data_IF_287427622505
#
_entry.id   IF_287427622505
#
_cell.length_a   1.000
_cell.length_b   1.000
_cell.length_c   1.000
_cell.angle_alpha   90.00
_cell.angle_beta   90.00
_cell.angle_gamma   90.00
#
_symmetry.space_group_name_H-M   'P 1'
#
loop_
_entity.id
_entity.type
_entity.pdbx_description
1 polymer ?
#
# COMPACT_ATOMS: atom_id res chain seq x y z
N UNK A 1 -82.42 38.39 63.22
CA UNK A 1 -83.98 37.75 62.41
C UNK A 1 -84.15 37.66 61.07
N UNK A 2 -84.83 36.80 61.10
CA UNK A 2 -84.92 35.98 58.98
C UNK A 2 -84.14 35.82 58.23
N UNK A 3 -84.40 33.95 58.11
CA UNK A 3 -84.04 33.71 56.31
C UNK A 3 -85.69 33.94 56.04
N UNK A 4 -85.99 33.85 54.67
CA UNK A 4 -85.71 33.05 54.17
C UNK A 4 -85.52 33.10 52.59
N UNK A 5 -84.91 32.25 51.55
CA UNK A 5 -85.45 30.90 51.32
C UNK A 5 -85.78 31.07 49.80
N UNK A 6 -84.98 29.76 48.83
CA UNK A 6 -85.52 29.26 47.88
C UNK A 6 -85.54 29.96 46.43
N UNK A 7 -84.85 29.66 45.09
CA UNK A 7 -85.45 29.04 44.24
C UNK A 7 -84.61 29.31 42.90
N UNK A 8 -84.22 28.37 42.30
CA UNK A 8 -84.82 27.92 41.16
C UNK A 8 -83.91 28.54 39.75
N UNK A 9 -82.68 27.83 38.98
CA UNK A 9 -82.69 27.58 37.80
C UNK A 9 -83.53 28.50 36.14
N UNK A 10 -82.71 28.61 35.34
CA UNK A 10 -81.58 27.63 34.11
C UNK A 10 -81.10 28.58 33.38
N UNK A 11 -80.19 28.01 32.79
CA UNK A 11 -79.44 28.49 31.41
C UNK A 11 -79.22 29.69 31.11
N UNK A 12 -77.63 29.84 30.34
CA UNK A 12 -77.00 29.33 29.73
C UNK A 12 -76.03 30.50 28.59
N UNK A 13 -74.99 30.26 28.12
CA UNK A 13 -74.28 30.60 27.38
C UNK A 13 -73.52 31.79 27.58
N UNK A 14 -72.63 31.70 26.88
CA UNK A 14 -71.18 32.51 26.10
C UNK A 14 -70.81 33.38 26.72
N UNK A 15 -69.05 33.46 26.61
CA UNK A 15 -68.46 34.51 26.55
C UNK A 15 -66.96 35.44 27.48
N UNK A 16 -65.88 35.13 27.56
CA UNK A 16 -64.91 35.83 27.40
C UNK A 16 -64.87 36.35 29.09
N UNK A 17 -63.96 35.99 29.87
CA UNK A 17 -63.15 36.59 30.79
C UNK A 17 -61.71 36.13 30.77
N UNK A 18 -61.27 37.28 30.49
CA UNK A 18 -59.41 37.20 30.55
C UNK A 18 -59.30 36.85 31.67
N UNK A 19 -57.91 35.55 32.11
CA UNK A 19 -57.41 35.48 33.14
C UNK A 19 -55.70 35.60 32.82
N UNK A 20 -54.87 36.40 32.68
CA UNK A 20 -53.85 36.53 32.06
C UNK A 20 -53.16 35.70 33.27
N UNK A 21 -52.54 34.74 33.08
CA UNK A 21 -51.40 33.63 33.90
C UNK A 21 -49.83 34.64 33.71
N UNK A 22 -49.37 34.96 34.61
CA UNK A 22 -47.90 35.11 34.83
C UNK A 22 -47.27 33.50 34.40
N UNK A 23 -46.38 33.65 33.38
CA UNK A 23 -45.87 32.53 33.03
C UNK A 23 -44.00 33.20 33.43
N UNK A 24 -43.79 32.45 34.13
CA UNK A 24 -42.10 32.29 34.39
C UNK A 24 -41.34 32.00 33.44
N UNK A 25 -40.78 32.90 32.95
CA UNK A 25 -39.32 32.47 31.72
C UNK A 25 -38.68 31.72 32.62
N UNK A 26 -38.54 30.61 32.91
CA UNK A 26 -36.91 29.99 33.18
C UNK A 26 -36.54 30.08 31.97
N UNK A 27 -35.09 30.67 31.72
CA UNK A 27 -34.26 30.60 30.59
C UNK A 27 -33.81 29.35 30.80
N UNK A 28 -33.82 28.07 30.16
CA UNK A 28 -32.84 27.09 29.30
C UNK A 28 -32.07 27.70 28.45
N UNK A 29 -31.00 27.42 29.11
CA UNK A 29 -29.54 27.65 28.53
C UNK A 29 -29.39 26.41 27.62
N UNK A 30 -29.56 25.86 26.95
CA UNK A 30 -29.05 24.97 26.08
C UNK A 30 -27.98 25.25 26.28
N UNK A 31 -26.90 23.88 26.98
CA UNK A 31 -25.16 23.92 26.73
C UNK A 31 -25.47 23.12 25.18
N UNK A 32 -25.04 24.27 24.09
CA UNK A 32 -24.70 23.32 23.08
C UNK A 32 -22.90 22.87 22.51
N UNK A 33 -23.44 21.68 23.50
CA UNK A 33 -22.14 20.29 22.99
C UNK A 33 -21.28 20.90 21.67
N UNK A 34 -20.25 21.74 21.43
CA UNK A 34 -19.78 21.60 20.56
C UNK A 34 -19.44 20.36 19.97
N UNK A 35 -19.65 19.88 19.17
CA UNK A 35 -19.50 18.81 17.93
C UNK A 35 -17.66 19.24 17.60
N UNK A 36 -17.14 18.25 18.41
CA UNK A 36 -15.19 17.90 17.92
C UNK A 36 -15.38 18.13 16.39
N UNK A 37 -15.28 18.96 15.89
CA UNK A 37 -15.20 18.73 13.96
C UNK A 37 -13.66 17.57 14.27
N UNK A 38 -14.28 16.38 13.77
CA UNK A 38 -13.06 15.83 13.18
C UNK A 38 -12.02 16.13 12.46
N UNK A 39 -10.92 16.12 12.72
CA UNK A 39 -10.01 16.30 11.74
C UNK A 39 -10.14 15.65 10.37
N UNK A 40 -10.01 16.20 9.12
CA UNK A 40 -10.54 15.39 8.18
C UNK A 40 -9.01 14.17 8.20
N UNK A 41 -9.33 13.03 8.32
CA UNK A 41 -8.52 11.60 8.22
C UNK A 41 -7.01 12.51 6.90
N UNK A 42 -5.62 11.96 7.70
CA UNK A 42 -4.85 11.87 6.85
C UNK A 42 -5.26 11.34 5.42
N UNK A 43 -5.19 11.73 4.26
CA UNK A 43 -5.75 11.06 3.16
C UNK A 43 -4.42 9.94 3.06
N UNK A 44 -4.87 8.55 3.36
CA UNK A 44 -4.34 7.48 3.16
C UNK A 44 -3.63 7.54 2.09
N UNK A 45 -2.07 6.74 2.20
CA UNK A 45 -1.30 6.36 1.21
C UNK A 45 -1.99 5.18 0.15
N UNK A 46 -2.07 5.35 -0.49
CA UNK A 46 -2.44 4.00 -1.79
C UNK A 46 -1.58 3.96 -2.84
N UNK A 47 -1.79 2.73 -2.76
CA UNK A 47 -1.73 1.89 -4.30
C UNK A 47 -2.32 2.15 -5.36
N UNK A 48 -2.85 2.43 -6.16
CA UNK A 48 -2.89 2.52 -7.57
C UNK A 48 -3.08 1.32 -8.60
N UNK A 49 -3.62 0.12 -8.86
CA UNK A 49 -3.55 -1.06 -9.12
C UNK A 49 -4.28 -1.34 -10.47
N UNK A 50 -3.11 -1.58 -11.46
CA UNK A 50 -4.22 -1.96 -12.89
C UNK A 50 -4.67 -3.68 -12.90
N UNK A 51 -5.64 -3.51 -13.01
CA UNK A 51 -6.85 -4.62 -12.11
C UNK A 51 -6.57 -6.09 -13.36
N UNK A 52 -5.98 -5.86 -14.25
CA UNK A 52 -5.83 -6.67 -15.12
C UNK A 52 -4.19 -7.46 -15.48
N UNK A 53 -3.43 -6.44 -14.30
CA UNK A 53 -2.29 -6.69 -14.37
C UNK A 53 -1.98 -7.26 -12.87
N UNK A 54 -2.15 -6.86 -12.26
CA UNK A 54 -1.79 -6.81 -10.34
C UNK A 54 -0.99 -5.61 -10.26
N UNK A 55 -0.68 -4.80 -11.19
CA UNK A 55 0.64 -4.29 -10.79
C UNK A 55 0.49 -2.52 -10.68
N UNK A 56 1.04 -1.26 -9.73
CA UNK A 56 1.22 -0.49 -9.49
C UNK A 56 1.35 0.56 -10.01
N UNK A 57 0.67 1.47 -10.59
CA UNK A 57 1.01 2.51 -11.50
C UNK A 57 2.05 3.70 -10.42
N UNK A 58 3.26 3.91 -11.07
CA UNK A 58 4.70 4.15 -10.71
C UNK A 58 5.00 5.30 -11.39
N UNK A 59 5.57 6.56 -10.67
CA UNK A 59 6.85 7.11 -10.75
C UNK A 59 8.14 6.92 -10.82
N UNK A 60 9.00 6.37 -11.35
CA UNK A 60 10.52 5.65 -11.06
C UNK A 60 11.07 7.08 -10.30
N UNK A 61 11.05 8.18 -11.09
CA UNK A 61 11.85 9.61 -10.44
C UNK A 61 11.04 10.34 -9.89
N UNK A 62 11.63 11.26 -9.77
CA UNK A 62 11.49 12.54 -8.94
C UNK A 62 11.37 13.63 -10.32
N UNK A 63 11.59 13.41 -11.26
CA UNK A 63 11.83 14.01 -12.47
C UNK A 63 10.14 14.54 -13.33
N UNK A 64 9.89 15.91 -13.50
CA UNK A 64 9.16 16.70 -13.77
C UNK A 64 9.01 16.05 -15.63
N UNK A 65 8.12 15.77 -15.68
CA UNK A 65 7.44 15.35 -17.18
C UNK A 65 7.44 13.72 -17.66
N UNK A 66 8.37 13.38 -16.68
CA UNK A 66 7.83 11.84 -16.86
C UNK A 66 6.99 10.80 -16.58
N UNK A 67 6.91 10.11 -17.67
CA UNK A 67 5.72 9.25 -17.92
C UNK A 67 5.54 8.03 -16.70
N UNK A 68 4.22 8.04 -16.54
CA UNK A 68 3.74 6.92 -15.30
C UNK A 68 3.49 5.63 -15.97
N UNK A 69 4.28 4.78 -15.20
CA UNK A 69 4.39 3.27 -15.66
C UNK A 69 3.74 2.67 -14.86
N UNK A 70 3.41 1.22 -14.68
CA UNK A 70 3.17 0.48 -14.02
C UNK A 70 4.42 -0.44 -13.83
N UNK A 71 4.42 -1.21 -12.38
CA UNK A 71 5.40 -1.86 -12.15
C UNK A 71 5.07 -2.73 -10.87
N UNK A 72 5.58 -3.95 -10.53
CA UNK A 72 5.15 -4.98 -9.96
C UNK A 72 4.94 -3.98 -8.13
N UNK A 73 4.13 -4.47 -7.67
CA UNK A 73 3.37 -3.53 -6.29
C UNK A 73 4.60 -4.15 -5.37
N UNK A 74 5.61 -3.06 -4.72
CA UNK A 74 6.52 -3.31 -3.29
C UNK A 74 6.51 -2.05 -2.20
N UNK A 75 5.41 -1.49 -2.00
CA UNK A 75 5.00 -0.60 -1.17
C UNK A 75 5.85 0.90 -1.27
N UNK A 76 6.86 1.06 -2.31
CA UNK A 76 7.48 1.79 -2.75
C UNK A 76 6.63 3.65 -2.17
N UNK A 77 7.39 4.16 -2.00
CA UNK A 77 6.88 5.61 -2.15
C UNK A 77 6.63 6.00 -3.34
N UNK A 78 7.31 5.86 -4.20
CA UNK A 78 7.22 6.38 -5.72
C UNK A 78 6.11 5.58 -6.33
N UNK A 79 5.46 4.86 -6.02
CA UNK A 79 4.24 3.72 -6.54
C UNK A 79 3.32 4.18 -5.25
N UNK A 80 3.03 5.29 -4.14
CA UNK A 80 2.12 5.18 -3.11
C UNK A 80 1.79 6.46 -3.79
N UNK A 81 0.39 7.07 -3.59
CA UNK A 81 -0.42 8.40 -4.15
C UNK A 81 -0.78 8.66 -3.12
N UNK A 82 -1.63 9.83 -2.92
CA UNK A 82 -2.75 10.64 -2.13
C UNK A 82 -3.34 11.19 -2.81
N UNK A 83 -4.76 11.30 -2.39
CA UNK A 83 -5.62 11.75 -2.97
C UNK A 83 -6.15 13.27 -2.36
N UNK A 84 -5.64 14.23 -3.28
CA UNK A 84 -6.08 15.77 -2.73
C UNK A 84 -7.47 15.89 -3.58
N UNK A 85 -8.18 17.04 -3.14
CA UNK A 85 -9.25 17.61 -3.67
C UNK A 85 -9.02 18.50 -4.73
N UNK A 86 -9.39 18.57 -5.66
CA UNK A 86 -8.93 19.76 -6.89
C UNK A 86 -10.04 21.29 -6.82
N UNK A 87 -9.41 22.18 -6.86
CA UNK A 87 -9.81 23.11 -6.73
C UNK A 87 -10.75 23.39 -8.31
N UNK A 88 -10.38 22.33 -9.00
CA UNK A 88 -11.72 22.24 -9.92
C UNK A 88 -12.76 21.97 -9.67
N UNK A 89 -13.38 21.47 -8.41
CA UNK A 89 -14.42 20.94 -7.73
C UNK A 89 -15.04 19.85 -8.51
N UNK A 90 -16.19 19.61 -8.05
CA UNK A 90 -17.31 18.56 -8.50
C UNK A 90 -16.80 17.47 -8.42
N UNK A 91 -15.89 16.96 -7.09
CA UNK A 91 -15.63 15.64 -6.58
C UNK A 91 -14.30 15.27 -7.77
N UNK A 92 -14.05 15.97 -7.65
CA UNK A 92 -12.06 15.84 -8.62
C UNK A 92 -11.19 15.96 -7.46
N UNK A 93 -10.09 15.17 -8.07
CA UNK A 93 -9.14 15.09 -7.10
C UNK A 93 -7.86 15.31 -7.75
N UNK A 94 -6.55 15.47 -7.31
CA UNK A 94 -5.13 15.93 -7.89
C UNK A 94 -4.93 14.05 -6.93
N UNK A 95 -4.10 13.48 -7.79
CA UNK A 95 -3.48 11.87 -7.38
C UNK A 95 -2.03 12.56 -7.10
N UNK A 96 -1.42 12.75 -6.42
CA UNK A 96 -0.21 13.28 -5.84
C UNK A 96 1.07 12.03 -5.09
N UNK A 97 1.78 11.89 -5.73
CA UNK A 97 2.92 10.96 -5.89
C UNK A 97 3.42 11.62 -4.11
N UNK A 98 3.98 10.64 -3.31
CA UNK A 98 4.00 10.49 -2.15
C UNK A 98 5.66 10.70 -2.23
N UNK A 99 6.35 9.61 -2.76
CA UNK A 99 7.93 10.15 -2.86
C UNK A 99 8.50 11.67 -3.68
N UNK A 100 7.88 12.39 -5.09
CA UNK A 100 8.25 13.73 -5.61
C UNK A 100 6.98 14.56 -5.05
N UNK A 101 6.26 14.28 -4.41
CA UNK A 101 5.14 15.00 -4.24
C UNK A 101 4.42 16.12 -5.62
N UNK A 102 4.80 15.53 -6.28
CA UNK A 102 3.83 15.49 -7.75
C UNK A 102 2.98 15.15 -8.38
N UNK A 103 1.81 15.64 -9.13
CA UNK A 103 1.01 15.06 -9.24
C UNK A 103 0.81 14.20 -10.75
N UNK A 104 -0.08 13.15 -10.60
CA UNK A 104 -0.41 12.49 -12.30
C UNK A 104 -0.98 13.39 -12.92
N UNK A 105 -0.77 13.43 -14.24
CA UNK A 105 -1.44 13.90 -14.99
C UNK A 105 -1.11 14.00 -16.79
N UNK A 106 -2.39 14.08 -17.98
CA UNK A 106 -2.56 13.84 -18.93
C UNK A 106 -1.70 15.36 -19.41
N UNK A 107 -0.67 14.74 -20.59
CA UNK A 107 0.69 15.63 -20.93
C UNK A 107 -0.43 17.15 -21.53
N UNK A 108 0.32 18.09 -20.96
CA UNK A 108 -0.48 19.54 -21.68
C UNK A 108 -1.43 19.56 -21.75
N UNK A 109 -2.40 18.66 -20.86
CA UNK A 109 -3.87 18.82 -20.91
C UNK A 109 -4.63 18.65 -22.37
N UNK A 110 -3.93 17.47 -22.78
CA UNK A 110 -4.62 17.26 -24.39
C UNK A 110 -5.82 16.52 -24.28
N UNK A 111 -6.65 16.92 -25.08
CA UNK A 111 -7.85 16.37 -25.34
C UNK A 111 -8.12 15.23 -26.22
N UNK A 112 -6.16 14.95 -27.30
CA UNK A 112 -6.45 13.82 -28.00
C UNK A 112 -6.00 12.42 -27.50
N UNK A 113 -6.81 11.40 -28.34
CA UNK A 113 -6.72 10.28 -27.93
C UNK A 113 -5.36 9.59 -28.04
N UNK A 114 -4.94 8.95 -26.75
CA UNK A 114 -3.15 8.69 -26.71
C UNK A 114 -2.21 9.51 -26.12
N UNK A 115 -2.89 10.77 -25.71
CA UNK A 115 -1.50 11.57 -24.90
C UNK A 115 -1.35 10.93 -23.44
N UNK A 116 -0.15 11.02 -23.40
CA UNK A 116 0.67 10.51 -22.38
C UNK A 116 0.03 10.81 -20.93
N UNK A 117 0.77 10.17 -19.95
CA UNK A 117 0.17 10.57 -18.84
C UNK A 117 1.53 10.44 -17.99
N UNK A 118 2.02 11.29 -17.16
CA UNK A 118 3.19 11.69 -16.63
C UNK A 118 3.00 12.75 -15.50
N UNK A 119 4.34 12.83 -14.32
CA UNK A 119 3.94 13.18 -13.49
C UNK A 119 4.03 14.85 -13.83
N UNK A 120 3.95 15.51 -13.25
CA UNK A 120 4.24 17.31 -13.03
C UNK A 120 4.02 18.10 -11.63
N UNK A 121 4.13 19.06 -11.75
CA UNK A 121 3.94 19.99 -10.52
C UNK A 121 2.22 19.72 -10.36
N UNK A 122 1.49 19.84 -9.27
CA UNK A 122 0.33 20.00 -8.87
C UNK A 122 -0.17 21.28 -9.38
N UNK A 123 -0.84 21.68 -10.00
CA UNK A 123 -1.72 22.63 -10.13
C UNK A 123 -3.47 22.24 -10.72
N UNK A 124 -4.12 23.84 -11.46
CA UNK A 124 -5.82 23.57 -11.31
C UNK A 124 -5.93 23.35 -12.57
N UNK A 125 -4.23 22.80 -13.32
CA UNK A 125 -5.10 21.88 -15.07
C UNK A 125 -6.22 21.17 -15.49
N UNK A 126 -6.57 20.70 -15.97
CA UNK A 126 -7.80 20.14 -16.88
C UNK A 126 -6.95 18.36 -16.29
N UNK A 127 -6.08 18.21 -16.85
CA UNK A 127 -5.28 17.23 -17.18
C UNK A 127 -4.48 16.98 -15.71
N UNK A 128 -4.50 17.45 -14.36
CA UNK A 128 -4.09 17.00 -13.22
C UNK A 128 -5.20 16.99 -12.33
N UNK A 129 -6.52 17.12 -12.75
CA UNK A 129 -7.80 16.93 -12.17
C UNK A 129 -8.73 15.89 -12.68
N UNK A 130 -8.81 14.51 -11.77
CA UNK A 130 -9.22 13.48 -12.08
C UNK A 130 -10.77 13.25 -11.18
N UNK A 131 -12.18 12.26 -11.81
CA UNK A 131 -13.28 11.96 -11.40
C UNK A 131 -12.98 10.41 -11.26
N UNK A 132 -13.52 10.08 -10.27
CA UNK A 132 -13.30 8.40 -10.50
C UNK A 132 -15.02 8.10 -10.79
N UNK A 133 -14.95 6.83 -11.76
CA UNK A 133 -16.32 6.19 -12.23
C UNK A 133 -16.10 4.66 -12.27
N UNK A 134 -17.34 4.16 -11.52
CA UNK A 134 -17.16 3.06 -11.24
C UNK A 134 -17.76 2.12 -12.62
N UNK A 135 -16.54 0.91 -12.30
CA UNK A 135 -16.01 0.14 -13.94
C UNK A 135 -16.49 -1.53 -13.19
N UNK A 136 -16.50 -2.51 -14.45
CA UNK A 136 -16.60 -3.78 -13.38
C UNK A 136 -15.67 -4.18 -12.87
N UNK A 137 -15.06 -4.63 -11.74
CA UNK A 137 -13.92 -4.81 -11.01
C UNK A 137 -13.39 -3.37 -10.53
N UNK A 138 -13.86 -2.52 -10.68
CA UNK A 138 -12.74 -1.66 -9.80
C UNK A 138 -13.41 0.06 -10.60
N UNK A 139 -12.49 1.09 -10.90
CA UNK A 139 -12.84 2.32 -11.57
C UNK A 139 -11.98 2.48 -12.63
N UNK A 140 -12.72 3.56 -13.08
CA UNK A 140 -12.34 4.41 -14.39
C UNK A 140 -11.59 5.81 -13.79
N UNK A 141 -10.43 6.04 -14.19
CA UNK A 141 -9.87 7.36 -13.75
C UNK A 141 -9.84 8.38 -14.65
N UNK A 142 -10.81 9.13 -14.91
CA UNK A 142 -10.87 10.49 -16.02
C UNK A 142 -10.46 12.00 -15.82
N UNK A 143 -9.65 12.00 -16.69
CA UNK A 143 -8.87 13.16 -16.74
C UNK A 143 -10.30 14.03 -16.70
N UNK A 144 -10.29 15.80 -16.23
CA UNK A 144 -11.37 16.64 -16.57
C UNK A 144 -11.14 17.46 -17.74
N UNK A 145 -10.51 16.58 -18.85
CA UNK A 145 -9.73 17.17 -19.80
C UNK A 145 -10.98 17.56 -20.85
N UNK A 146 -11.41 18.54 -21.61
CA UNK A 146 -12.67 19.17 -23.00
C UNK A 146 -12.50 17.94 -23.86
N UNK A 147 -13.17 16.40 -24.24
CA UNK A 147 -12.73 15.75 -25.33
C UNK A 147 -14.46 15.36 -25.61
N UNK A 148 -14.27 14.94 -27.12
CA UNK A 148 -16.06 15.21 -27.53
C UNK A 148 -16.22 13.54 -27.15
N UNK A 149 -15.45 12.51 -26.37
CA UNK A 149 -15.85 11.26 -26.10
C UNK A 149 -15.40 11.38 -24.67
N UNK A 150 -15.73 10.30 -23.71
CA UNK A 150 -15.15 10.17 -22.16
C UNK A 150 -13.69 9.23 -22.62
N UNK A 151 -12.85 9.72 -22.01
CA UNK A 151 -11.06 9.37 -21.89
C UNK A 151 -10.88 8.60 -20.89
N UNK A 152 -9.97 7.90 -20.36
CA UNK A 152 -9.66 7.44 -18.90
C UNK A 152 -8.07 7.25 -19.18
N UNK A 153 -7.42 6.78 -18.36
CA UNK A 153 -6.33 6.48 -18.21
C UNK A 153 -6.35 4.89 -18.02
N UNK A 154 -5.02 4.89 -18.80
CA UNK A 154 -4.85 3.46 -19.58
C UNK A 154 -3.63 2.81 -19.37
N UNK A 155 -3.20 1.71 -18.78
CA UNK A 155 -2.09 0.81 -19.57
C UNK A 155 -1.83 0.54 -20.76
N UNK A 156 -0.96 0.99 -21.72
CA UNK A 156 -0.85 1.36 -23.05
C UNK A 156 -0.92 -0.02 -23.43
N UNK A 157 -2.10 -0.51 -24.57
CA UNK A 157 -2.34 -1.84 -25.06
C UNK A 157 -2.43 -3.06 -24.00
N UNK A 158 -3.21 -2.40 -23.02
CA UNK A 158 -3.64 -3.50 -21.57
C UNK A 158 -2.17 -4.37 -21.39
N UNK A 159 -0.58 -3.84 -21.71
CA UNK A 159 0.12 -4.62 -21.51
C UNK A 159 0.59 -5.33 -20.05
N UNK A 160 1.07 -6.20 -20.36
CA UNK A 160 1.27 -6.72 -18.56
C UNK A 160 2.58 -6.71 -18.33
N UNK A 161 3.24 -5.70 -19.18
CA UNK A 161 5.27 -5.71 -19.34
C UNK A 161 5.24 -4.69 -17.81
N UNK A 162 6.50 -4.73 -17.20
CA UNK A 162 6.82 -3.88 -16.09
C UNK A 162 7.17 -2.74 -16.82
N UNK A 163 6.63 -1.32 -16.72
CA UNK A 163 7.30 -0.43 -17.37
C UNK A 163 6.45 0.01 -18.50
N UNK A 164 5.40 -0.67 -18.52
CA UNK A 164 4.76 -0.42 -19.72
C UNK A 164 4.01 1.08 -19.24
N UNK A 165 3.80 2.30 -20.20
CA UNK A 165 3.34 3.38 -19.86
C UNK A 165 2.16 3.94 -19.78
N UNK A 166 1.91 4.70 -19.15
CA UNK A 166 0.02 5.42 -19.05
C UNK A 166 -0.16 6.17 -20.32
N UNK A 167 -1.49 6.12 -21.10
CA UNK A 167 -1.99 7.21 -21.61
C UNK A 167 -3.33 7.13 -21.29
N UNK A 168 -4.05 8.24 -21.86
CA UNK A 168 -5.66 8.68 -21.69
C UNK A 168 -5.66 8.11 -22.96
N UNK A 169 -7.30 7.27 -22.96
CA UNK A 169 -7.06 6.18 -24.16
C UNK A 169 -9.19 6.25 -23.83
N UNK A 170 -9.88 5.86 -24.69
CA UNK A 170 -11.83 5.88 -24.28
C UNK A 170 -11.70 4.93 -23.12
N UNK A 171 -13.16 5.66 -22.59
CA UNK A 171 -13.41 4.62 -21.47
C UNK A 171 -14.21 3.34 -21.85
N UNK A 172 -13.81 2.38 -22.81
CA UNK A 172 -14.02 1.35 -23.53
C UNK A 172 -13.44 0.01 -22.43
N UNK A 173 -13.71 -0.85 -22.95
CA UNK A 173 -14.06 -2.35 -21.99
C UNK A 173 -12.32 -3.22 -22.45
N UNK A 174 -11.77 -2.07 -22.51
CA UNK A 174 -10.03 -2.56 -22.57
C UNK A 174 -9.46 -2.73 -21.11
N UNK A 175 -8.83 -3.99 -20.61
CA UNK A 175 -8.36 -4.47 -19.11
C UNK A 175 -7.70 -3.52 -18.92
N UNK A 176 -6.57 -3.38 -19.55
CA UNK A 176 -5.98 -1.72 -18.77
C UNK A 176 -6.73 -0.56 -18.40
N UNK A 177 -7.66 -0.28 -18.63
CA UNK A 177 -8.31 1.10 -17.91
C UNK A 177 -8.97 1.05 -17.14
N UNK A 178 -9.33 -0.27 -16.02
CA UNK A 178 -9.55 -0.40 -14.60
C UNK A 178 -8.28 -0.53 -13.72
N UNK A 179 -8.93 0.19 -12.80
CA UNK A 179 -8.65 0.41 -11.58
C UNK A 179 -8.59 0.08 -10.12
N UNK A 180 -7.60 -0.80 -9.46
CA UNK A 180 -8.43 -0.32 -8.07
C UNK A 180 -7.43 0.16 -7.13
N UNK A 181 -7.98 0.71 -6.27
CA UNK A 181 -7.45 0.75 -4.69
C UNK A 181 -6.76 0.42 -3.94
N UNK A 182 -5.69 -0.07 -3.62
CA UNK A 182 -4.91 -1.07 -2.68
C UNK A 182 -4.29 -0.30 -1.62
N UNK A 183 -3.66 -1.16 -0.52
CA UNK A 183 -2.65 -0.74 0.37
C UNK A 183 -1.70 -1.82 0.26
N UNK A 184 -1.08 -1.96 -0.48
CA UNK A 184 0.13 -2.90 -0.87
C UNK A 184 1.53 -2.46 0.00
N UNK A 185 0.98 -2.74 0.97
CA UNK A 185 2.28 -3.22 1.63
C UNK A 185 3.46 -3.83 1.92
N UNK A 186 4.68 -3.66 0.55
CA UNK A 186 5.69 -4.31 0.79
C UNK A 186 6.58 -4.61 1.72
N UNK A 187 7.65 -5.16 1.50
CA UNK A 187 8.40 -5.61 2.46
C UNK A 187 9.18 -4.44 2.91
N UNK A 188 9.43 -3.95 4.96
CA UNK A 188 9.92 -3.12 4.65
C UNK A 188 11.50 -2.50 4.37
N UNK A 189 11.65 -1.85 3.64
CA UNK A 189 13.19 -1.04 3.21
C UNK A 189 14.05 -0.87 3.69
N UNK A 190 15.18 -1.20 3.53
CA UNK A 190 16.28 -0.47 4.28
C UNK A 190 16.21 -1.44 5.53
N UNK A 191 16.73 -0.96 6.42
CA UNK A 191 17.15 -1.37 7.95
C UNK A 191 16.26 -2.62 8.22
N UNK A 192 15.65 -4.24 7.92
CA UNK A 192 15.20 -4.71 8.70
C UNK A 192 14.95 -6.35 9.41
N UNK A 193 14.74 -6.46 9.85
CA UNK A 193 14.70 -8.31 10.54
C UNK A 193 13.61 -8.68 9.55
N UNK A 194 13.90 -9.78 9.08
CA UNK A 194 13.50 -11.39 8.41
C UNK A 194 13.05 -12.31 9.68
N UNK A 195 12.19 -12.48 9.69
CA UNK A 195 11.32 -13.40 10.32
C UNK A 195 10.76 -15.13 9.66
N UNK A 196 11.51 -16.36 10.13
CA UNK A 196 10.75 -17.52 9.59
C UNK A 196 9.50 -17.44 10.10
N UNK A 197 8.11 -17.27 9.12
CA UNK A 197 6.69 -17.38 9.75
C UNK A 197 6.27 -18.41 10.47
N UNK A 198 6.74 -19.94 9.99
CA UNK A 198 6.93 -20.91 11.34
C UNK A 198 7.66 -20.96 12.53
N UNK A 199 8.61 -20.00 12.67
CA UNK A 199 9.12 -19.67 13.97
C UNK A 199 8.89 -17.85 14.49
N UNK A 200 8.68 -17.16 14.21
CA UNK A 200 8.35 -15.79 14.44
C UNK A 200 9.11 -15.17 15.48
N UNK A 201 9.49 -15.95 16.73
CA UNK A 201 10.79 -15.18 17.30
C UNK A 201 11.98 -15.64 17.04
N UNK A 202 12.46 -15.95 16.11
CA UNK A 202 13.63 -16.05 15.20
C UNK A 202 14.24 -15.07 14.12
N UNK A 203 14.95 -14.99 14.12
CA UNK A 203 15.39 -14.12 12.89
C UNK A 203 16.81 -15.13 12.05
N UNK A 204 16.22 -14.59 10.35
CA UNK A 204 17.24 -15.22 9.64
C UNK A 204 18.62 -13.97 9.80
N UNK A 205 19.95 -14.89 9.59
CA UNK A 205 21.01 -14.09 10.18
C UNK A 205 21.82 -15.10 10.33
N UNK A 206 23.57 -14.69 10.08
CA UNK A 206 24.32 -15.31 10.14
C UNK A 206 25.05 -16.49 10.72
N UNK A 207 24.82 -17.52 10.44
CA UNK A 207 25.27 -18.76 11.39
C UNK A 207 26.25 -19.86 10.21
N UNK A 208 25.99 -21.29 10.77
CA UNK A 208 26.99 -22.16 10.68
C UNK A 208 26.05 -23.22 10.10
N UNK A 209 26.48 -23.94 9.23
CA UNK A 209 25.70 -25.02 8.75
C UNK A 209 25.36 -26.34 9.76
N UNK A 210 24.86 -27.00 10.29
CA UNK A 210 24.49 -28.10 10.82
C UNK A 210 25.27 -29.02 10.83
N UNK A 211 25.52 -29.51 9.41
CA UNK A 211 26.26 -30.79 9.22
C UNK A 211 27.82 -29.96 9.23
N UNK A 212 28.19 -29.46 9.65
CA UNK A 212 29.20 -28.59 9.67
C UNK A 212 30.56 -28.92 8.39
N UNK A 213 29.83 -29.38 7.09
CA UNK A 213 30.27 -28.86 5.73
C UNK A 213 31.25 -28.05 5.51
N UNK A 214 30.74 -26.74 5.64
CA UNK A 214 31.07 -25.65 5.52
C UNK A 214 31.73 -24.71 6.22
N UNK A 215 33.02 -24.02 6.07
CA UNK A 215 33.77 -23.21 7.44
C UNK A 215 33.15 -22.06 6.83
N UNK A 216 32.48 -21.20 5.73
CA UNK A 216 31.53 -20.18 6.12
C UNK A 216 30.79 -19.91 6.82
N UNK A 217 30.17 -18.46 6.60
CA UNK A 217 28.69 -18.11 7.27
C UNK A 217 27.86 -18.76 6.21
N UNK A 218 26.82 -18.93 6.28
CA UNK A 218 25.47 -19.57 5.83
C UNK A 218 24.50 -18.74 6.92
N UNK A 219 23.11 -18.50 6.17
CA UNK A 219 21.97 -18.15 6.48
C UNK A 219 21.17 -19.07 7.33
N UNK A 220 20.96 -18.73 8.46
CA UNK A 220 20.19 -20.10 9.15
C UNK A 220 19.31 -18.96 10.60
N UNK A 221 18.44 -19.73 11.40
CA UNK A 221 17.69 -19.08 12.02
C UNK A 221 17.94 -18.85 13.15
N UNK A 222 18.18 -17.23 14.00
CA UNK A 222 18.64 -17.45 15.50
C UNK A 222 18.14 -16.56 16.52
N UNK A 223 17.51 -16.37 17.46
CA UNK A 223 17.04 -15.76 18.57
C UNK A 223 16.97 -14.10 18.18
N UNK A 224 16.31 -13.27 17.81
CA UNK A 224 16.73 -12.21 17.12
C UNK A 224 17.17 -11.11 17.96
N UNK A 225 17.13 -11.26 19.25
CA UNK A 225 18.07 -10.81 20.22
C UNK A 225 19.92 -10.99 19.54
N UNK A 226 19.96 -11.95 19.05
CA UNK A 226 21.58 -12.17 18.93
C UNK A 226 21.64 -12.47 17.40
N UNK A 227 20.96 -11.84 16.79
CA UNK A 227 20.94 -11.85 15.37
C UNK A 227 21.27 -10.72 15.02
N UNK A 228 22.47 -10.23 15.38
CA UNK A 228 23.25 -8.87 15.36
C UNK A 228 24.91 -9.19 15.86
N UNK A 229 25.85 -9.17 15.18
CA UNK A 229 25.90 -9.00 13.74
C UNK A 229 25.76 -9.83 13.54
N UNK A 230 25.60 -10.00 11.80
CA UNK A 230 24.78 -8.59 10.68
C UNK A 230 23.49 -8.27 10.85
N UNK A 231 23.72 -6.48 10.86
CA UNK A 231 22.38 -6.13 10.25
C UNK A 231 22.07 -6.45 9.19
N UNK A 232 20.84 -6.52 8.73
CA UNK A 232 20.09 -6.51 7.82
C UNK A 232 19.51 -5.30 7.01
N UNK A 233 19.98 -5.36 5.78
CA UNK A 233 19.38 -3.94 4.80
C UNK A 233 19.14 -4.85 3.49
N UNK A 234 17.69 -4.36 3.48
CA UNK A 234 16.93 -4.72 2.52
C UNK A 234 16.81 -3.95 1.09
N UNK A 235 17.43 -3.78 -0.02
CA UNK A 235 17.73 -2.96 -1.09
C UNK A 235 16.60 -3.56 -2.18
N UNK A 236 15.84 -2.37 -2.87
CA UNK A 236 15.39 -2.65 -4.11
C UNK A 236 16.03 -2.40 -4.97
N UNK A 237 16.03 -3.28 -6.14
CA UNK A 237 17.03 -3.20 -7.23
C UNK A 237 16.17 -3.01 -8.81
N UNK A 238 14.87 -3.04 -8.43
CA UNK A 238 13.41 -2.50 -9.01
C UNK A 238 12.68 -3.92 -9.62
N UNK A 239 11.57 -3.27 -10.21
CA UNK A 239 10.50 -4.09 -10.78
C UNK A 239 10.00 -5.14 -9.66
N UNK A 240 10.03 -4.91 -7.91
CA UNK A 240 9.36 -5.36 -7.05
C UNK A 240 10.65 -6.87 -6.37
N UNK A 241 11.94 -6.66 -7.02
CA UNK A 241 13.03 -7.58 -6.68
C UNK A 241 14.25 -6.90 -6.09
N UNK A 242 14.83 -7.32 -4.81
CA UNK A 242 15.58 -6.86 -4.08
C UNK A 242 17.01 -7.89 -3.82
N UNK A 243 17.75 -6.81 -3.03
CA UNK A 243 19.39 -7.59 -2.65
C UNK A 243 19.06 -7.57 -1.15
N UNK A 244 19.20 -8.88 -0.79
CA UNK A 244 19.31 -8.92 0.80
C UNK A 244 20.83 -8.45 1.05
N UNK A 245 20.94 -7.33 2.03
CA UNK A 245 22.49 -7.18 2.22
C UNK A 245 22.54 -7.68 3.84
N UNK A 246 23.66 -7.57 4.14
CA UNK A 246 23.87 -8.02 5.56
C UNK A 246 25.57 -7.02 5.66
N UNK A 247 25.43 -6.06 7.09
CA UNK A 247 26.40 -4.97 7.35
C UNK A 247 26.71 -5.77 8.39
N UNK A 248 28.18 -5.89 8.26
CA UNK A 248 28.90 -6.53 9.31
C UNK A 248 30.25 -5.38 9.72
N UNK A 249 30.23 -5.27 11.31
CA UNK A 249 30.91 -3.97 11.56
C UNK A 249 32.68 -4.48 10.93
N UNK A 250 32.63 -5.68 11.03
CA UNK A 250 34.29 -6.31 11.27
C UNK A 250 34.55 -6.80 9.35
N UNK A 251 33.38 -7.32 8.37
CA UNK A 251 33.43 -7.77 7.07
C UNK A 251 32.82 -7.01 6.02
N UNK A 252 32.46 -6.06 6.16
CA UNK A 252 31.29 -5.08 5.34
C UNK A 252 30.03 -5.57 4.85
N UNK A 253 29.97 -5.49 4.13
CA UNK A 253 28.61 -5.19 3.48
C UNK A 253 28.94 -7.02 2.71
N UNK A 254 28.11 -7.78 2.69
CA UNK A 254 27.81 -8.96 2.32
C UNK A 254 26.43 -9.32 1.21
N UNK A 255 26.24 -9.22 0.05
CA UNK A 255 24.98 -9.88 -0.14
C UNK A 255 24.32 -10.70 -0.54
N UNK A 256 23.69 -11.65 0.36
CA UNK A 256 23.37 -12.78 0.34
C UNK A 256 23.02 -13.54 -1.35
N UNK A 257 23.84 -14.34 -1.34
CA UNK A 257 23.96 -15.59 -2.49
C UNK A 257 23.80 -16.66 -2.71
N UNK A 258 22.81 -17.42 -2.73
CA UNK A 258 22.31 -19.04 -2.85
C UNK A 258 23.81 -19.36 -3.52
N UNK A 259 24.19 -20.66 -3.19
CA UNK A 259 25.31 -21.76 -3.97
C UNK A 259 24.16 -22.40 -4.35
N UNK A 260 24.58 -22.42 -5.29
CA UNK A 260 24.19 -23.78 -6.84
C UNK A 260 24.92 -25.18 -6.46
N UNK A 261 26.24 -25.09 -6.12
CA UNK A 261 27.09 -25.98 -5.36
C UNK A 261 27.88 -26.22 -4.81
N UNK A 262 29.10 -26.77 -4.69
CA UNK A 262 29.78 -26.98 -3.51
C UNK A 262 29.19 -27.89 -2.32
N UNK A 263 29.71 -27.99 -1.06
CA UNK A 263 29.33 -28.89 0.31
C UNK A 263 28.21 -28.27 0.28
N UNK A 264 27.59 -27.56 0.07
CA UNK A 264 26.08 -26.68 1.38
C UNK A 264 25.37 -26.23 -0.42
N UNK A 265 24.73 -27.15 -1.13
CA UNK A 265 24.24 -26.38 -2.66
C UNK A 265 22.57 -26.25 -2.10
N UNK A 266 22.20 -24.79 -2.24
CA UNK A 266 20.83 -24.11 -2.27
C UNK A 266 20.90 -23.35 -0.86
N UNK A 267 22.12 -23.32 -0.26
CA UNK A 267 22.01 -22.61 0.78
C UNK A 267 22.33 -21.35 0.60
N UNK A 268 22.44 -19.75 1.90
CA UNK A 268 22.46 -18.46 1.54
C UNK A 268 24.03 -18.17 1.96
N UNK A 269 25.03 -17.87 1.28
CA UNK A 269 26.27 -16.58 1.77
C UNK A 269 25.84 -15.60 1.89
N UNK A 270 26.99 -14.62 2.46
CA UNK A 270 26.96 -13.26 2.47
C UNK A 270 28.25 -13.35 0.91
N UNK A 271 28.09 -12.74 0.10
CA UNK A 271 28.81 -11.87 -0.72
C UNK A 271 29.26 -10.76 -0.94
N UNK A 272 30.57 -10.26 -0.97
CA UNK A 272 30.99 -9.09 -1.29
C UNK A 272 31.23 -7.98 -2.50
N UNK A 273 30.48 -9.32 -3.63
CA UNK A 273 30.22 -8.91 -4.36
C UNK A 273 28.84 -8.73 -5.06
N UNK A 274 28.27 -7.77 -4.36
CA UNK A 274 26.47 -7.54 -4.87
C UNK A 274 26.13 -7.16 -5.79
N UNK A 275 26.80 -7.08 -6.65
CA UNK A 275 27.05 -6.68 -8.33
C UNK A 275 25.95 -7.90 -9.01
N UNK A 276 26.56 -9.50 -8.58
CA UNK A 276 26.14 -10.64 -9.35
C UNK A 276 25.47 -11.53 -8.19
N UNK A 277 25.35 -11.01 -6.86
CA UNK A 277 24.55 -11.60 -5.57
C UNK A 277 23.12 -12.13 -6.03
N UNK A 278 22.22 -12.87 -6.18
CA UNK A 278 21.14 -13.41 -5.78
C UNK A 278 20.53 -12.06 -6.01
N UNK A 279 19.25 -12.13 -6.33
CA UNK A 279 18.61 -11.14 -6.35
C UNK A 279 16.81 -11.93 -6.57
N UNK A 280 16.54 -11.69 -5.43
CA UNK A 280 14.86 -12.19 -5.21
C UNK A 280 13.83 -11.18 -5.11
N UNK A 281 12.82 -12.00 -5.62
CA UNK A 281 11.51 -11.35 -5.73
C UNK A 281 10.78 -11.78 -4.12
N UNK A 282 10.23 -10.51 -3.77
CA UNK A 282 9.51 -10.79 -2.32
C UNK A 282 7.68 -10.14 -2.69
N UNK A 283 6.69 -11.15 -2.32
CA UNK A 283 6.00 -11.54 -2.99
C UNK A 283 4.99 -11.51 -1.60
N UNK A 284 3.46 -10.85 -1.59
CA UNK A 284 3.21 -11.02 -0.08
C UNK A 284 1.89 -12.02 -0.18
N UNK A 285 1.72 -12.30 0.88
CA UNK A 285 1.13 -13.92 1.14
C UNK A 285 0.39 -13.33 2.58
N UNK A 286 -1.30 -13.51 1.92
CA UNK A 286 -2.09 -13.96 2.30
C UNK A 286 -2.60 -15.07 3.79
N UNK A 287 -2.05 -16.38 2.83
CA UNK A 287 -2.35 -17.52 3.56
C UNK A 287 -1.08 -18.52 3.32
N UNK A 288 -0.63 -19.50 4.50
CA UNK A 288 -1.06 -19.25 5.65
C UNK A 288 -0.90 -18.45 6.70
N UNK A 289 0.27 -17.27 6.06
CA UNK A 289 0.99 -16.58 6.96
C UNK A 289 0.51 -14.68 6.57
N UNK A 290 -0.70 -14.17 6.53
CA UNK A 290 -1.54 -13.08 6.47
C UNK A 290 -0.67 -11.96 7.16
N UNK A 291 -0.07 -11.20 6.01
CA UNK A 291 0.86 -9.72 6.28
C UNK A 291 2.17 -10.37 6.28
N UNK A 292 2.62 -11.69 5.93
CA UNK A 292 3.63 -12.23 5.59
C UNK A 292 4.28 -12.17 3.75
N UNK A 293 5.63 -12.82 3.70
CA UNK A 293 6.17 -12.75 2.21
C UNK A 293 6.83 -14.32 1.90
N UNK A 294 6.48 -14.17 0.60
CA UNK A 294 7.64 -15.47 0.04
C UNK A 294 8.42 -14.62 -0.43
N UNK A 295 9.65 -14.90 -0.33
CA UNK A 295 10.97 -14.65 -1.08
C UNK A 295 11.22 -16.16 -2.24
N UNK A 296 10.96 -14.99 -3.02
CA UNK A 296 11.77 -16.42 -4.08
C UNK A 296 13.20 -15.61 -5.02
N UNK A 297 13.90 -16.80 -5.72
CA UNK A 297 15.31 -16.20 -6.21
C UNK A 297 14.65 -16.31 -7.38
N UNK A 298 14.71 -14.92 -7.94
CA UNK A 298 14.34 -14.32 -9.34
C UNK A 298 14.64 -14.53 -10.42
N UNK A 299 16.07 -15.55 -10.28
CA UNK A 299 16.84 -16.13 -11.58
C UNK A 299 16.12 -17.29 -11.85
N UNK A 300 16.01 -18.29 -10.77
CA UNK A 300 15.00 -19.71 -10.95
C UNK A 300 14.18 -19.77 -10.33
N UNK A 301 12.85 -18.47 -9.93
CA UNK A 301 11.67 -18.71 -9.48
C UNK A 301 11.61 -19.84 -8.23
N UNK A 302 12.36 -20.41 -7.48
CA UNK A 302 11.99 -21.54 -6.55
C UNK A 302 12.31 -20.09 -5.25
N UNK A 303 11.62 -20.85 -4.26
CA UNK A 303 11.42 -20.30 -3.22
C UNK A 303 12.61 -20.62 -2.25
N UNK A 304 12.65 -19.47 -1.00
CA UNK A 304 13.80 -19.40 0.16
C UNK A 304 12.63 -20.06 0.98
N UNK A 305 13.70 -21.21 1.91
CA UNK A 305 12.71 -21.68 2.78
C UNK A 305 13.59 -22.18 4.03
N UNK A 306 13.10 -22.71 5.34
CA UNK A 306 14.10 -23.59 5.76
C UNK A 306 14.06 -24.53 5.62
N UNK A 307 15.39 -25.17 6.21
CA UNK A 307 15.80 -26.46 5.69
C UNK A 307 14.36 -27.76 6.26
N UNK A 308 14.52 -28.61 5.55
CA UNK A 308 13.20 -29.65 5.81
C UNK A 308 12.20 -29.01 7.04
N UNK A 309 11.83 -28.06 6.76
CA UNK A 309 10.22 -27.17 7.27
C UNK A 309 10.96 -27.06 8.94
N UNK A 310 12.39 -26.91 9.49
CA UNK A 310 12.93 -27.12 10.84
C UNK A 310 12.50 -25.43 11.36
N UNK A 311 11.98 -25.55 12.65
CA UNK A 311 11.88 -24.30 13.51
C UNK A 311 12.74 -24.22 14.98
N UNK A 312 13.65 -24.79 15.04
CA UNK A 312 14.79 -24.73 16.07
C UNK A 312 15.81 -23.97 15.17
N UNK A 313 16.38 -23.11 16.56
CA UNK A 313 17.99 -22.46 16.59
C UNK A 313 19.08 -23.00 15.25
N UNK A 314 19.59 -22.45 14.49
CA UNK A 314 20.75 -23.19 13.80
C UNK A 314 20.31 -23.70 12.37
N UNK A 315 18.70 -23.78 12.21
CA UNK A 315 18.40 -24.46 10.70
C UNK A 315 18.35 -23.18 9.89
N UNK A 316 19.27 -23.77 8.41
CA UNK A 316 19.41 -23.04 7.36
C UNK A 316 18.39 -22.67 6.75
N UNK A 317 18.26 -21.45 6.09
CA UNK A 317 17.81 -21.31 5.24
C UNK A 317 18.27 -21.64 3.62
N UNK A 318 17.15 -22.00 2.80
CA UNK A 318 17.77 -22.98 1.84
C UNK A 318 17.03 -22.85 0.50
N UNK A 319 17.65 -22.36 -0.66
CA UNK A 319 16.66 -22.17 -1.56
C UNK A 319 16.25 -23.71 -2.23
N UNK A 320 14.58 -23.78 -2.28
CA UNK A 320 13.69 -24.98 -2.23
C UNK A 320 12.60 -24.53 -3.33
N UNK A 321 12.19 -25.92 -3.82
CA UNK A 321 10.18 -26.14 -4.64
C UNK A 321 9.49 -25.26 -4.05
N UNK A 322 9.09 -24.55 -4.38
CA UNK A 322 7.94 -23.63 -4.10
C UNK A 322 6.76 -24.50 -3.55
N UNK A 323 5.95 -24.33 -2.09
CA UNK A 323 4.86 -24.95 -1.67
C UNK A 323 4.44 -23.71 -1.05
N UNK A 324 3.25 -24.38 0.06
CA UNK A 324 2.20 -23.46 0.66
C UNK A 324 2.43 -23.85 2.06
N UNK A 325 3.75 -24.31 2.58
CA UNK A 325 4.28 -24.35 3.94
C UNK A 325 4.45 -23.32 4.40
N UNK A 326 4.11 -23.21 5.63
CA UNK A 326 4.50 -21.95 6.29
C UNK A 326 6.26 -21.73 6.54
N UNK A 327 7.35 -22.42 6.74
CA UNK A 327 8.44 -22.77 6.39
C UNK A 327 8.86 -22.05 5.62
N UNK A 328 8.03 -21.34 4.18
CA UNK A 328 8.78 -20.92 3.43
C UNK A 328 7.74 -19.93 2.92
N UNK A 329 7.69 -18.71 4.12
CA UNK A 329 6.56 -17.75 4.55
C UNK A 329 7.53 -17.17 5.41
N UNK A 330 7.89 -15.66 5.45
CA UNK A 330 8.52 -14.43 6.44
C UNK A 330 7.83 -13.66 6.34
N UNK A 331 7.94 -12.65 7.83
CA UNK A 331 7.88 -11.76 8.17
C UNK A 331 8.63 -10.61 7.74
N UNK A 332 8.64 -9.48 7.55
CA UNK A 332 9.88 -8.55 7.09
C UNK A 332 9.79 -7.22 7.75
N UNK A 333 10.03 -6.72 8.92
CA UNK A 333 9.88 -5.81 9.93
C UNK A 333 10.75 -4.79 9.61
N UNK A 334 10.24 -3.47 9.58
CA UNK A 334 11.04 -2.59 10.20
C UNK A 334 12.23 -2.22 11.59
N UNK A 335 13.45 -2.16 11.17
CA UNK A 335 14.34 -2.11 12.85
C UNK A 335 14.39 -0.85 12.96
#
# INVERSE_FOLDING_TARGET
>A
MRRPGHGRTHAGRTHAALLAVLALLLTLTATQETASAASPSAADDINIVATHSGMCLEAATAAEGEVITQRGCAGRKNALWTLKSSALGGASYQIVNVYSGKCIAVENSSPAVGALVRQQTCGNQPGASFTFTEADGGVWIRPRTVSASPLCLEVTGSSTADGAQLRQWGCERQSGSVFTQERYQGPALGWAKIRPASAPSLCVTEGRDRKGLYRSAVAVQRPCAQAVPPRTYLEEVGAGRYRIQWHHPEFGIGCLTVMDGGPVPGMLEPWDACSVATVFQIEPVETPAPGGFRIRDAGTGQCLGMADGGTAEGVEVMRQTCTSALSQEFFVDPE
#
